data_IF_540760723143
#
_entry.id   IF_540760723143
#
_cell.length_a   1.000
_cell.length_b   1.000
_cell.length_c   1.000
_cell.angle_alpha   90.00
_cell.angle_beta   90.00
_cell.angle_gamma   90.00
#
_symmetry.space_group_name_H-M   'P 1'
#
loop_
_entity.id
_entity.type
_entity.pdbx_description
1 polymer ?
#
# COMPACT_ATOMS: atom_id res chain seq x y z
N UNK A 1 19.76 -0.75 21.16
CA UNK A 1 19.89 0.21 20.06
C UNK A 1 21.00 0.91 19.55
N UNK A 2 21.34 -0.03 18.59
CA UNK A 2 22.78 -0.06 17.64
C UNK A 2 21.98 1.02 16.38
N UNK A 3 22.48 2.52 16.13
CA UNK A 3 22.30 3.31 14.94
C UNK A 3 23.69 2.73 14.32
N UNK A 4 23.45 1.54 13.32
CA UNK A 4 24.58 1.82 12.53
C UNK A 4 24.39 3.00 11.25
N UNK A 5 25.41 3.91 11.34
CA UNK A 5 25.90 4.81 10.37
C UNK A 5 26.13 4.05 9.26
N UNK A 6 24.53 4.74 7.99
CA UNK A 6 25.29 4.42 7.00
C UNK A 6 26.12 5.60 6.22
N UNK A 7 27.15 5.09 5.16
CA UNK A 7 28.46 5.84 4.91
C UNK A 7 27.47 6.76 4.12
N UNK A 8 27.85 7.95 3.86
CA UNK A 8 27.15 9.00 3.41
C UNK A 8 27.20 9.09 1.81
N UNK A 9 27.61 8.11 1.16
CA UNK A 9 27.76 8.20 0.11
C UNK A 9 26.57 7.74 -1.03
N UNK A 10 25.52 7.47 -0.82
CA UNK A 10 24.31 6.97 -1.25
C UNK A 10 23.37 8.10 -2.12
N UNK A 11 24.52 9.25 -2.21
CA UNK A 11 23.31 10.37 -3.56
C UNK A 11 23.76 10.45 -4.70
N UNK A 12 25.53 9.35 -5.12
CA UNK A 12 25.51 9.62 -6.31
C UNK A 12 25.63 8.69 -7.38
N UNK A 13 24.54 8.32 -8.43
CA UNK A 13 24.25 8.24 -9.35
C UNK A 13 22.59 7.66 -9.43
N UNK A 14 21.65 8.77 -9.56
CA UNK A 14 20.49 8.77 -10.42
C UNK A 14 20.82 8.40 -11.61
N UNK A 15 20.90 7.26 -12.08
CA UNK A 15 20.79 6.80 -13.91
C UNK A 15 19.75 7.40 -14.38
N UNK A 16 19.68 7.95 -15.30
CA UNK A 16 18.77 7.70 -16.39
C UNK A 16 17.84 7.06 -16.65
N UNK A 17 16.51 6.69 -16.37
CA UNK A 17 15.48 5.66 -16.50
C UNK A 17 15.35 4.93 -17.46
N UNK A 18 16.06 3.20 -17.72
CA UNK A 18 16.30 2.67 -18.68
C UNK A 18 15.10 3.11 -19.68
N UNK A 19 15.52 3.03 -21.02
CA UNK A 19 14.40 2.98 -21.88
C UNK A 19 14.05 2.07 -22.70
N UNK A 20 14.30 0.70 -21.92
CA UNK A 20 13.59 -0.42 -22.32
C UNK A 20 13.51 -1.68 -21.07
N UNK A 21 12.57 -1.77 -20.49
CA UNK A 21 12.09 -2.20 -19.45
C UNK A 21 10.42 -2.14 -19.70
N UNK A 22 9.84 -3.14 -18.72
CA UNK A 22 8.37 -3.10 -18.45
C UNK A 22 8.12 -1.62 -18.06
N UNK A 23 6.64 -1.49 -17.80
CA UNK A 23 6.14 0.10 -17.64
C UNK A 23 5.41 -0.58 -15.87
N UNK A 24 6.02 -0.19 -14.98
CA UNK A 24 5.30 -0.28 -13.69
C UNK A 24 4.83 1.02 -13.38
N UNK A 25 3.36 0.77 -12.71
CA UNK A 25 2.88 1.96 -11.88
C UNK A 25 3.34 2.00 -10.65
N UNK A 26 3.21 2.54 -9.71
CA UNK A 26 3.39 2.29 -8.07
C UNK A 26 2.28 3.84 -7.91
N UNK A 27 1.05 3.36 -6.76
CA UNK A 27 -0.22 4.04 -6.54
C UNK A 27 0.21 5.21 -5.15
N UNK A 28 0.96 6.13 -5.73
CA UNK A 28 1.01 7.47 -4.84
C UNK A 28 -0.18 8.33 -4.45
N UNK A 29 -1.09 7.57 -4.08
CA UNK A 29 -2.16 8.07 -3.30
C UNK A 29 -1.76 8.39 -1.73
N UNK A 30 -1.21 7.68 -0.93
CA UNK A 30 -0.96 7.91 0.59
C UNK A 30 0.23 6.48 0.52
N UNK A 31 1.14 6.84 1.79
CA UNK A 31 2.36 5.58 2.24
C UNK A 31 3.70 6.36 1.20
N UNK A 32 4.39 4.24 1.58
CA UNK A 32 5.82 4.82 1.27
C UNK A 32 5.97 4.18 -0.46
N UNK A 33 5.59 5.20 -0.99
CA UNK A 33 5.64 5.08 -2.67
C UNK A 33 6.90 5.03 -3.07
N UNK A 34 8.01 6.33 -2.56
CA UNK A 34 9.10 6.40 -2.81
C UNK A 34 10.20 5.99 -3.21
N UNK A 35 10.20 4.74 -2.23
CA UNK A 35 11.29 3.65 -1.75
C UNK A 35 10.93 2.79 -2.80
N UNK A 36 9.74 2.42 -3.27
CA UNK A 36 9.13 1.46 -4.66
C UNK A 36 10.15 1.73 -5.88
N UNK A 37 9.57 3.27 -5.99
CA UNK A 37 9.54 3.93 -7.13
C UNK A 37 11.30 4.02 -7.33
N UNK A 38 12.24 3.66 -6.95
CA UNK A 38 13.60 3.81 -6.39
C UNK A 38 14.21 2.59 -6.64
N UNK A 39 13.26 1.63 -5.77
CA UNK A 39 14.11 0.40 -6.11
C UNK A 39 13.32 -0.21 -7.51
N UNK A 40 12.18 -0.18 -7.97
CA UNK A 40 11.87 -0.64 -9.76
C UNK A 40 12.84 0.13 -10.65
N UNK A 41 13.01 1.47 -10.39
CA UNK A 41 13.93 2.06 -11.15
C UNK A 41 15.29 1.57 -11.36
N UNK A 42 15.84 0.92 -10.11
CA UNK A 42 17.09 0.01 -9.88
C UNK A 42 16.95 -1.13 -10.67
N UNK A 43 16.05 -1.61 -10.47
CA UNK A 43 15.37 -2.91 -11.34
C UNK A 43 15.61 -2.55 -13.24
N UNK A 44 15.57 -2.06 -13.42
CA UNK A 44 15.52 -1.66 -15.11
C UNK A 44 14.20 -1.32 -15.60
N UNK A 45 13.36 -1.12 -14.79
CA UNK A 45 11.55 -0.72 -14.71
C UNK A 45 11.61 0.45 -15.22
N UNK A 46 10.48 1.19 -16.14
CA UNK A 46 10.08 2.81 -16.79
C UNK A 46 8.89 2.59 -15.26
N UNK A 47 9.34 2.95 -14.01
CA UNK A 47 8.38 3.77 -13.22
C UNK A 47 7.62 5.03 -13.42
N UNK A 48 6.32 5.07 -13.51
CA UNK A 48 5.78 6.02 -12.91
C UNK A 48 4.98 6.23 -11.73
N UNK A 49 4.55 6.86 -10.80
CA UNK A 49 3.53 7.44 -9.63
C UNK A 49 2.68 7.98 -10.51
N UNK A 50 1.57 6.69 -9.90
CA UNK A 50 0.43 7.01 -10.83
C UNK A 50 -0.78 7.66 -9.88
N UNK A 51 -1.95 8.21 -10.96
CA UNK A 51 -3.22 7.64 -10.90
C UNK A 51 -3.35 6.62 -11.98
N UNK A 52 -2.86 6.98 -13.23
CA UNK A 52 -2.54 7.20 -14.67
C UNK A 52 -2.45 5.26 -14.51
N UNK A 53 -3.15 4.60 -15.24
CA UNK A 53 -2.98 2.93 -14.87
C UNK A 53 -2.82 2.66 -16.62
N UNK A 54 -2.69 3.53 -17.82
CA UNK A 54 -3.19 3.12 -19.04
C UNK A 54 -1.85 3.29 -19.65
N UNK A 55 -1.30 1.80 -20.04
CA UNK A 55 0.05 1.60 -20.61
C UNK A 55 1.04 0.77 -19.52
N UNK A 56 0.46 0.70 -18.61
CA UNK A 56 1.31 0.02 -17.62
C UNK A 56 0.89 -1.51 -17.59
N UNK A 57 2.13 -2.20 -17.32
CA UNK A 57 2.71 -3.81 -17.17
C UNK A 57 2.22 -4.17 -16.03
N UNK A 58 2.53 -3.46 -15.16
CA UNK A 58 2.18 -3.63 -13.74
C UNK A 58 1.85 -2.52 -12.80
N UNK A 59 1.53 -3.00 -11.57
CA UNK A 59 1.36 -2.16 -10.22
C UNK A 59 1.86 -2.22 -8.99
N UNK A 60 2.16 -1.56 -8.47
CA UNK A 60 2.99 -1.81 -6.93
C UNK A 60 1.58 -0.97 -6.36
N UNK A 61 0.44 -1.51 -5.59
CA UNK A 61 0.25 -0.78 -4.45
C UNK A 61 0.77 -0.90 -3.04
N UNK A 62 1.20 0.61 -2.42
CA UNK A 62 2.59 0.66 -1.48
C UNK A 62 2.03 0.48 -0.04
N UNK A 63 2.60 -0.08 1.11
CA UNK A 63 2.20 0.18 2.31
C UNK A 63 2.11 1.76 2.54
N UNK A 64 0.92 1.54 3.41
CA UNK A 64 0.51 2.94 4.00
C UNK A 64 -0.72 2.91 5.50
N UNK A 65 -1.88 3.38 5.17
CA UNK A 65 -3.31 3.35 5.84
C UNK A 65 -4.17 3.28 5.09
N UNK A 66 -4.46 1.78 4.35
CA UNK A 66 -5.52 1.19 3.58
C UNK A 66 -7.13 2.10 3.58
N UNK A 67 -7.44 2.43 4.59
CA UNK A 67 -8.59 2.66 5.04
C UNK A 67 -9.16 4.76 4.17
N UNK A 68 -7.47 4.85 3.99
CA UNK A 68 -7.34 6.46 3.85
C UNK A 68 -7.18 6.48 2.41
N UNK A 69 -6.27 5.11 1.93
CA UNK A 69 -6.38 4.40 0.19
C UNK A 69 -7.67 4.53 -0.19
N UNK A 70 -8.32 3.53 0.62
CA UNK A 70 -9.42 3.18 -0.06
C UNK A 70 -10.80 4.70 -0.05
N UNK A 71 -10.79 5.70 0.84
CA UNK A 71 -11.07 7.10 1.18
C UNK A 71 -10.41 8.04 0.06
N UNK A 72 -9.53 8.27 -0.37
CA UNK A 72 -8.27 8.96 -1.66
C UNK A 72 -9.40 7.97 -2.90
N UNK A 73 -8.88 7.19 -3.21
CA UNK A 73 -9.00 6.34 -4.38
C UNK A 73 -10.95 6.65 -4.73
N UNK A 74 -12.02 6.52 -3.91
CA UNK A 74 -13.22 6.54 -4.37
C UNK A 74 -13.09 8.69 -4.52
N UNK A 75 -12.72 9.26 -3.74
CA UNK A 75 -12.97 10.85 -4.10
C UNK A 75 -12.47 11.06 -5.62
N UNK A 76 -11.17 10.41 -5.90
CA UNK A 76 -10.85 10.31 -7.04
C UNK A 76 -11.12 9.74 -8.17
N UNK A 77 -11.97 9.00 -8.19
CA UNK A 77 -12.84 8.36 -9.36
C UNK A 77 -11.76 6.91 -9.53
N UNK A 78 -10.42 6.23 -8.58
CA UNK A 78 -9.84 5.71 -9.03
C UNK A 78 -10.42 4.27 -8.58
N UNK A 79 -11.24 4.05 -8.00
CA UNK A 79 -11.75 2.33 -7.50
C UNK A 79 -12.00 1.59 -8.53
N UNK A 80 -12.76 1.84 -9.44
CA UNK A 80 -13.42 1.13 -10.83
C UNK A 80 -11.92 1.02 -11.65
N UNK A 81 -11.22 2.29 -11.82
CA UNK A 81 -9.58 1.36 -12.77
C UNK A 81 -9.02 0.78 -11.90
N UNK A 82 -8.84 0.94 -10.61
CA UNK A 82 -8.20 -0.17 -10.11
C UNK A 82 -8.56 -1.43 -10.26
N UNK A 83 -9.73 -1.61 -9.50
CA UNK A 83 -10.49 -2.94 -10.30
C UNK A 83 -10.36 -3.30 -11.28
N UNK A 84 -10.37 -2.82 -12.51
CA UNK A 84 -10.46 -3.28 -14.07
C UNK A 84 -8.87 -3.77 -14.29
N UNK A 85 -8.02 -2.71 -13.54
CA UNK A 85 -6.73 -3.45 -13.76
C UNK A 85 -6.14 -4.54 -13.13
N UNK A 86 -6.86 -4.94 -12.14
CA UNK A 86 -6.25 -6.27 -11.03
C UNK A 86 -7.48 -7.07 -12.30
N UNK A 87 -8.48 -7.26 -12.47
CA UNK A 87 -8.82 -8.04 -13.16
C UNK A 87 -8.81 -8.17 -14.63
N UNK A 88 -8.03 -7.42 -14.94
CA UNK A 88 -6.83 -7.82 -16.52
C UNK A 88 -6.12 -8.89 -16.28
N UNK A 89 -5.90 -9.44 -15.18
CA UNK A 89 -4.74 -10.31 -15.29
C UNK A 89 -3.25 -9.98 -15.11
N UNK A 90 -2.98 -8.04 -14.89
CA UNK A 90 -1.86 -7.62 -14.85
C UNK A 90 -1.28 -7.99 -13.39
N UNK A 91 0.13 -8.06 -13.42
CA UNK A 91 0.83 -8.63 -12.16
C UNK A 91 0.51 -6.79 -11.24
N UNK A 92 -0.09 -7.66 -10.28
CA UNK A 92 -0.15 -6.56 -9.28
C UNK A 92 0.67 -6.47 -7.49
N UNK A 93 1.13 -5.87 -7.31
CA UNK A 93 1.93 -6.46 -5.65
C UNK A 93 1.75 -5.48 -4.63
N UNK A 94 1.03 -6.03 -3.72
CA UNK A 94 0.21 -5.36 -2.82
C UNK A 94 1.31 -5.58 -1.35
N UNK A 95 1.66 -4.04 -0.99
CA UNK A 95 2.66 -4.09 0.11
C UNK A 95 1.89 -3.55 1.45
N UNK A 96 1.61 -4.37 2.47
CA UNK A 96 1.11 -4.08 3.60
C UNK A 96 -0.18 -3.35 3.43
N UNK A 97 -0.69 -2.65 3.92
CA UNK A 97 -2.03 -1.82 3.60
C UNK A 97 -2.48 -2.14 2.32
N UNK A 98 -1.37 -2.13 0.92
CA UNK A 98 -1.49 -2.42 -0.21
C UNK A 98 -2.21 -3.95 -0.55
N UNK A 99 -1.72 -4.56 0.45
CA UNK A 99 -2.20 -5.75 0.39
C UNK A 99 -3.43 -6.24 0.94
N UNK A 100 -4.14 -5.29 2.48
CA UNK A 100 -5.29 -5.12 2.29
C UNK A 100 -6.13 -4.87 1.47
N UNK A 101 -5.78 -3.36 0.83
CA UNK A 101 -6.89 -2.99 -0.57
C UNK A 101 -6.93 -3.74 -1.07
N UNK A 102 -5.91 -5.14 -1.74
CA UNK A 102 -6.40 -6.14 -2.72
C UNK A 102 -7.08 -7.40 -2.22
N UNK A 103 -7.46 -7.47 -0.87
CA UNK A 103 -7.96 -8.85 0.13
C UNK A 103 -9.93 -8.71 -0.73
N UNK A 104 -9.87 -9.31 -0.97
CA UNK A 104 -11.86 -9.74 -0.79
C UNK A 104 -12.51 -9.48 0.23
N UNK A 105 -11.63 -9.97 1.26
CA UNK A 105 -12.45 -9.68 2.73
C UNK A 105 -11.52 -9.31 3.67
N UNK A 106 -11.82 -8.36 4.53
CA UNK A 106 -11.27 -7.99 5.75
C UNK A 106 -12.22 -8.55 6.94
N UNK A 107 -11.12 -8.66 8.10
CA UNK A 107 -12.11 -9.12 9.32
C UNK A 107 -12.05 -8.14 10.23
N UNK A 108 -12.63 -7.70 11.14
CA UNK A 108 -12.10 -6.77 12.38
C UNK A 108 -12.28 -5.08 11.31
N UNK A 109 -12.55 -4.94 10.26
CA UNK A 109 -12.92 -3.45 9.61
C UNK A 109 -13.67 -2.36 10.80
N UNK A 110 -13.25 -1.13 10.42
CA UNK A 110 -13.85 0.04 11.20
C UNK A 110 -15.39 -0.22 10.88
N UNK A 111 -15.87 -0.04 11.83
CA UNK A 111 -17.95 0.34 11.51
C UNK A 111 -18.22 1.72 10.62
N UNK A 112 -18.66 1.01 9.23
CA UNK A 112 -19.16 1.33 8.24
C UNK A 112 -17.97 0.75 6.92
N UNK A 113 -17.20 -0.18 7.20
CA UNK A 113 -16.52 -0.70 6.46
C UNK A 113 -15.65 0.12 5.51
N UNK A 114 -14.63 -0.64 4.83
CA UNK A 114 -13.57 -0.27 3.87
C UNK A 114 -13.57 0.14 2.38
N UNK A 115 -13.35 0.67 1.85
CA UNK A 115 -13.29 0.38 0.41
C UNK A 115 -12.03 -0.39 -0.28
N UNK A 116 -12.48 -1.65 -1.02
CA UNK A 116 -11.48 -2.18 -1.03
C UNK A 116 -11.43 -1.96 -2.80
N UNK A 117 -10.19 -2.35 -3.24
CA UNK A 117 -10.06 -2.61 -4.83
C UNK A 117 -10.71 -4.56 -4.85
N UNK A 118 -10.04 -5.46 -4.04
CA UNK A 118 -10.25 -6.54 -4.17
C UNK A 118 -9.34 -7.64 -5.31
N UNK A 119 -9.36 -8.72 -5.95
CA UNK A 119 -8.97 -9.37 -6.77
C UNK A 119 -7.60 -10.41 -6.58
N UNK A 120 -7.55 -10.30 -4.90
CA UNK A 120 -6.97 -11.56 -4.25
C UNK A 120 -7.94 -12.11 -4.00
N UNK A 121 -8.32 -13.47 -3.75
CA UNK A 121 -8.77 -14.52 -3.10
C UNK A 121 -8.28 -14.94 -1.68
N UNK A 122 -8.26 -13.92 -0.58
CA UNK A 122 -7.38 -13.46 0.65
C UNK A 122 -8.61 -13.16 1.58
N UNK A 123 -8.36 -13.88 2.71
CA UNK A 123 -9.18 -12.87 3.94
C UNK A 123 -7.98 -12.38 4.79
N UNK A 124 -8.17 -11.14 5.57
CA UNK A 124 -7.02 -10.35 6.04
C UNK A 124 -7.47 -9.81 7.30
N UNK A 125 -6.68 -9.87 8.69
CA UNK A 125 -7.18 -9.17 9.57
C UNK A 125 -6.21 -7.75 9.94
N UNK A 126 -7.36 -6.82 10.40
CA UNK A 126 -7.01 -6.13 10.97
C UNK A 126 -7.94 -5.25 12.08
N UNK A 127 -7.02 -4.90 13.37
CA UNK A 127 -8.49 -4.93 14.46
C UNK A 127 -8.24 -3.43 15.33
N UNK A 128 -9.31 -3.18 15.50
CA UNK A 128 -9.42 -1.66 16.80
C UNK A 128 -9.74 -2.13 18.11
N UNK A 129 -9.06 -1.79 19.32
CA UNK A 129 -9.84 -1.98 20.64
C UNK A 129 -9.32 -0.44 21.34
N UNK A 130 -9.62 -0.64 22.20
CA UNK A 130 -9.37 0.31 23.23
C UNK A 130 -8.42 0.26 24.69
N UNK A 131 -7.66 1.16 24.51
CA UNK A 131 -6.56 0.96 25.44
C UNK A 131 -7.01 2.00 26.68
N UNK A 132 -6.11 1.47 27.87
CA UNK A 132 -6.49 2.60 28.71
C UNK A 132 -4.92 3.29 28.99
N UNK A 133 -4.96 4.49 29.08
CA UNK A 133 -3.95 5.07 28.86
C UNK A 133 -3.82 5.72 29.97
N UNK A 134 -3.32 4.73 31.32
CA UNK A 134 -3.22 5.39 32.53
C UNK A 134 -2.00 6.56 33.04
N UNK A 135 -0.90 6.88 31.77
CA UNK A 135 0.18 7.24 32.21
C UNK A 135 -0.15 8.94 31.17
N UNK A 136 -1.37 8.87 30.62
CA UNK A 136 -1.65 10.25 29.87
C UNK A 136 -2.42 10.95 30.55
N UNK A 137 -2.37 12.04 31.45
CA UNK A 137 -3.06 13.47 32.15
C UNK A 137 -3.94 14.00 31.32
N UNK A 138 -5.53 13.65 31.66
CA UNK A 138 -6.16 12.67 32.50
C UNK A 138 -5.95 11.72 32.04
N UNK A 139 -6.02 10.12 32.69
CA UNK A 139 -6.19 9.07 32.30
C UNK A 139 -7.61 8.96 31.56
N UNK A 140 -6.96 8.61 30.35
CA UNK A 140 -8.47 8.45 29.40
C UNK A 140 -8.26 7.35 28.47
N UNK A 141 -9.28 6.28 28.17
CA UNK A 141 -9.38 5.34 27.34
C UNK A 141 -9.14 5.91 26.04
N UNK A 142 -8.49 5.47 24.96
CA UNK A 142 -8.28 5.50 23.63
C UNK A 142 -8.32 4.70 22.91
N UNK A 143 -9.13 5.33 21.82
CA UNK A 143 -8.95 4.36 20.40
C UNK A 143 -8.44 4.30 20.12
N UNK A 144 -7.48 3.02 19.92
CA UNK A 144 -6.53 2.36 18.98
C UNK A 144 -6.53 1.28 17.80
N UNK A 145 -5.96 1.56 17.05
CA UNK A 145 -5.94 1.31 15.57
C UNK A 145 -4.47 -0.25 15.41
N UNK A 146 -4.79 -1.39 15.58
CA UNK A 146 -3.81 -1.97 15.71
C UNK A 146 -3.63 -2.33 13.62
N UNK A 147 -2.77 -1.64 13.36
CA UNK A 147 -2.29 -2.53 12.52
C UNK A 147 -1.07 -3.31 12.32
N UNK A 148 -1.47 -4.38 12.62
CA UNK A 148 -0.03 -5.41 12.32
C UNK A 148 0.21 -5.79 10.98
N UNK A 149 1.44 -5.92 10.87
CA UNK A 149 1.55 -6.90 9.44
C UNK A 149 0.05 -7.98 9.01
N UNK A 150 -0.10 -7.61 7.45
CA UNK A 150 -1.50 -8.09 7.73
C UNK A 150 -1.38 -9.44 7.17
N UNK A 151 -2.11 -10.35 8.63
CA UNK A 151 -2.36 -11.39 8.53
C UNK A 151 -3.03 -12.48 7.76
N UNK A 152 -2.75 -12.71 6.84
CA UNK A 152 -3.47 -13.62 5.86
C UNK A 152 -4.54 -15.06 6.93
N UNK A 153 -5.49 -14.82 6.57
CA UNK A 153 -6.21 -15.63 7.53
C UNK A 153 -6.79 -17.36 6.73
N UNK A 154 -7.02 -16.82 4.65
CA UNK A 154 -7.56 -17.73 4.53
C UNK A 154 -6.50 -17.10 3.22
N UNK A 155 -6.52 -18.32 1.88
CA UNK A 155 -6.00 -18.38 0.71
C UNK A 155 -6.50 -19.38 0.08
N UNK A 156 -7.79 -18.99 -1.05
CA UNK A 156 -8.14 -20.09 -1.95
C UNK A 156 -9.42 -20.53 -1.61
#
# INVERSE_FOLDING_TARGET
MVVAALPANLCDSVQAPPTAGPAVGVLALQGGYHEHAVMLSRLGCRVSEVPHLEGLDGLVIPGGESTTMGHLAERLALLEPLRAFVASGRPVLGTCAGLIFLADEVVGQKQGGQKLVGGMDLTVDSFETTLEAADVAPARRVPAVFIRAPAILRTG
#
